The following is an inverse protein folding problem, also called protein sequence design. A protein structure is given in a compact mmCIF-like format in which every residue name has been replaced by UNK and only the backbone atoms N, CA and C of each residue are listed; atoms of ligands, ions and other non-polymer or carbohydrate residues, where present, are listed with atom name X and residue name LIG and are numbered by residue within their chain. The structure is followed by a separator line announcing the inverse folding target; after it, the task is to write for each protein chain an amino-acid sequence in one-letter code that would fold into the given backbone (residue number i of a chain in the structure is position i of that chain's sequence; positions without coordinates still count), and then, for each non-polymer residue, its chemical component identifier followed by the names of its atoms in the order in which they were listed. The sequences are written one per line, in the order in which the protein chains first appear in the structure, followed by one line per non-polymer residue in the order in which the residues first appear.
data_IF_349328546742
#
_entry.id   IF_349328546742
#
_cell.length_a   1.000
_cell.length_b   1.000
_cell.length_c   1.000
_cell.angle_alpha   90.00
_cell.angle_beta   90.00
_cell.angle_gamma   90.00
#
_symmetry.space_group_name_H-M   'P 1'
#
loop_
_entity.id
_entity.type
_entity.pdbx_description
1 polymer ?
#
# COMPACT_ATOMS: atom_id res chain seq x y z
N UNK A 1 0.30 -21.01 36.78
CA UNK A 1 0.40 -21.22 35.26
C UNK A 1 0.41 -20.93 34.05
N UNK A 2 -0.64 -19.63 33.46
CA UNK A 2 -0.66 -18.82 32.77
C UNK A 2 0.36 -17.85 32.77
N UNK A 3 0.55 -16.93 33.74
CA UNK A 3 1.14 -16.11 34.33
C UNK A 3 2.68 -16.27 34.26
N UNK A 4 3.30 -17.74 34.05
CA UNK A 4 4.55 -17.74 34.19
C UNK A 4 5.21 -18.00 32.38
N UNK A 5 4.18 -17.99 31.89
CA UNK A 5 4.40 -18.20 30.38
C UNK A 5 4.49 -16.96 29.61
N UNK A 6 3.45 -15.81 30.26
CA UNK A 6 3.19 -14.57 29.79
C UNK A 6 4.79 -13.79 30.11
N UNK A 7 5.35 -14.41 31.11
CA UNK A 7 6.63 -13.39 31.24
C UNK A 7 7.88 -14.10 30.30
N UNK A 8 7.95 -15.29 30.01
CA UNK A 8 9.16 -15.60 29.82
C UNK A 8 8.39 -15.31 27.84
N UNK A 9 7.52 -15.03 27.63
CA UNK A 9 7.10 -14.74 26.01
C UNK A 9 7.43 -13.78 25.63
N UNK A 10 7.35 -12.45 26.92
CA UNK A 10 7.81 -11.53 26.49
C UNK A 10 8.76 -10.70 26.77
N UNK A 11 9.63 -11.74 27.36
CA UNK A 11 11.65 -11.56 27.46
C UNK A 11 12.02 -12.37 26.17
N UNK A 12 11.23 -13.60 25.83
CA UNK A 12 12.37 -14.29 24.57
C UNK A 12 11.80 -13.30 23.82
N UNK A 13 10.32 -12.64 23.10
CA UNK A 13 10.42 -11.59 22.19
C UNK A 13 10.98 -11.02 22.29
N UNK A 14 11.57 -10.05 23.04
CA UNK A 14 12.18 -8.74 23.42
C UNK A 14 13.52 -8.85 22.85
N UNK A 15 13.91 -10.13 23.58
CA UNK A 15 15.58 -10.73 23.19
C UNK A 15 15.43 -11.18 21.37
N UNK A 16 14.32 -11.40 20.81
CA UNK A 16 14.89 -12.35 19.45
C UNK A 16 14.09 -11.06 18.31
N UNK A 17 13.27 -9.78 18.78
CA UNK A 17 12.95 -8.97 17.39
C UNK A 17 13.86 -7.95 17.37
N UNK A 18 14.88 -7.70 17.83
CA UNK A 18 16.13 -6.70 17.56
C UNK A 18 16.72 -7.56 16.48
N UNK A 19 16.98 -8.44 16.20
CA UNK A 19 17.51 -9.30 15.30
C UNK A 19 16.70 -10.18 14.31
N UNK A 20 15.84 -10.06 14.28
CA UNK A 20 14.49 -10.21 13.19
C UNK A 20 15.21 -10.01 11.93
N UNK A 21 15.91 -9.15 11.48
CA UNK A 21 16.68 -9.02 10.02
C UNK A 21 17.78 -9.51 9.66
N UNK A 22 18.54 -10.31 10.81
CA UNK A 22 19.70 -10.98 10.77
C UNK A 22 19.68 -12.45 10.51
N UNK A 23 18.48 -13.01 10.36
CA UNK A 23 18.20 -14.27 9.62
C UNK A 23 16.75 -14.81 9.77
N UNK A 24 16.52 -15.99 8.52
CA UNK A 24 15.08 -15.69 9.18
C UNK A 24 14.48 -15.70 9.94
N UNK A 25 13.58 -15.49 10.43
CA UNK A 25 12.24 -16.03 9.89
C UNK A 25 11.39 -15.25 8.78
N UNK A 26 10.77 -15.30 7.70
CA UNK A 26 10.23 -14.23 6.49
C UNK A 26 9.39 -13.52 6.69
N UNK A 27 8.74 -12.74 6.25
CA UNK A 27 7.26 -11.55 6.75
C UNK A 27 6.20 -12.81 7.32
N UNK A 28 5.90 -13.71 6.80
CA UNK A 28 4.88 -14.65 6.90
C UNK A 28 5.45 -14.79 8.31
N UNK A 29 6.32 -15.68 9.12
CA UNK A 29 6.74 -16.03 9.87
C UNK A 29 6.66 -15.38 10.87
N UNK A 30 6.93 -13.70 10.94
CA UNK A 30 6.81 -12.65 11.83
C UNK A 30 5.32 -12.21 12.29
N UNK A 31 4.40 -12.07 11.17
CA UNK A 31 3.77 -12.20 11.10
C UNK A 31 2.55 -13.34 12.07
N UNK A 32 3.11 -14.69 11.67
CA UNK A 32 2.12 -15.65 12.54
C UNK A 32 2.89 -15.58 13.98
N UNK A 33 4.24 -15.12 14.58
CA UNK A 33 4.99 -15.33 15.66
C UNK A 33 4.26 -14.23 16.24
N UNK A 34 3.80 -12.82 15.71
CA UNK A 34 3.30 -11.65 16.54
C UNK A 34 1.47 -11.91 16.70
N UNK A 35 0.89 -12.72 15.87
CA UNK A 35 0.00 -13.10 16.14
C UNK A 35 -0.44 -14.04 17.57
N UNK A 36 0.49 -15.23 17.25
CA UNK A 36 0.41 -16.19 18.73
C UNK A 36 0.85 -15.39 19.52
N UNK A 37 1.95 -14.46 19.61
CA UNK A 37 2.20 -14.07 20.79
C UNK A 37 1.31 -12.63 21.77
N UNK A 38 0.20 -12.52 20.72
CA UNK A 38 -0.65 -10.83 21.13
C UNK A 38 0.24 -9.68 20.90
N UNK A 39 1.44 -9.69 20.14
CA UNK A 39 2.00 -8.26 19.84
C UNK A 39 1.57 -7.16 19.16
N UNK A 40 0.26 -6.44 18.97
CA UNK A 40 -0.95 -6.03 18.43
C UNK A 40 0.17 -5.18 17.60
N UNK A 41 1.00 -4.10 17.87
CA UNK A 41 1.48 -2.76 17.16
C UNK A 41 2.59 -3.73 15.86
N UNK A 42 3.37 -4.58 16.36
CA UNK A 42 4.19 -5.55 15.29
C UNK A 42 3.48 -6.21 14.32
N UNK A 43 2.74 -7.03 14.93
CA UNK A 43 1.52 -7.57 13.70
C UNK A 43 1.23 -6.38 13.05
N UNK A 44 0.47 -5.88 13.17
CA UNK A 44 -0.43 -4.29 12.79
C UNK A 44 0.81 -3.57 11.44
N UNK A 45 2.38 -3.83 11.55
CA UNK A 45 2.85 -3.12 11.12
C UNK A 45 3.48 -4.03 9.96
N UNK A 46 3.88 -5.45 10.07
CA UNK A 46 4.02 -5.99 9.65
C UNK A 46 2.69 -6.91 8.37
N UNK A 47 1.95 -6.98 8.84
CA UNK A 47 0.83 -6.96 7.90
C UNK A 47 0.35 -5.67 6.99
N UNK A 48 0.67 -4.78 7.53
CA UNK A 48 0.51 -3.46 6.58
C UNK A 48 1.80 -3.73 5.18
N UNK A 49 2.93 -4.14 5.80
CA UNK A 49 4.30 -4.21 5.07
C UNK A 49 3.46 -5.63 4.24
N UNK A 50 3.12 -6.21 4.47
CA UNK A 50 2.58 -7.70 3.65
C UNK A 50 1.74 -7.00 2.58
N UNK A 51 0.71 -6.14 2.68
CA UNK A 51 0.23 -5.72 1.60
C UNK A 51 0.59 -4.88 0.48
N UNK A 52 1.82 -4.19 1.12
CA UNK A 52 2.97 -3.55 0.35
C UNK A 52 3.97 -4.58 -0.53
N UNK A 53 4.26 -5.63 0.26
CA UNK A 53 5.13 -6.65 -0.09
C UNK A 53 4.89 -7.70 -0.77
N UNK A 54 3.43 -8.24 -0.81
CA UNK A 54 2.98 -9.43 -1.55
C UNK A 54 2.68 -9.17 -2.71
N UNK A 55 2.98 -10.40 -3.86
CA UNK A 55 2.43 -10.53 -4.97
C UNK A 55 1.08 -11.51 -4.88
N UNK A 56 0.80 -11.98 -5.42
CA UNK A 56 -0.86 -12.70 -5.92
C UNK A 56 -0.81 -13.83 -5.09
N UNK A 57 0.38 -14.19 -4.33
CA UNK A 57 0.23 -15.21 -2.63
C UNK A 57 0.60 -14.63 -1.77
N UNK A 58 0.63 -14.40 -0.51
CA UNK A 58 1.24 -14.06 0.75
C UNK A 58 2.17 -15.43 1.07
N UNK A 59 3.44 -15.83 0.97
CA UNK A 59 4.33 -16.73 0.88
C UNK A 59 3.52 -17.43 1.85
N UNK A 60 3.70 -19.07 1.47
CA UNK A 60 3.49 -20.24 2.27
C UNK A 60 4.63 -20.48 3.11
N UNK A 61 5.23 -20.21 3.90
CA UNK A 61 6.39 -20.83 4.77
C UNK A 61 6.47 -21.77 5.33
N UNK A 62 5.73 -23.01 5.41
CA UNK A 62 4.94 -24.23 6.22
C UNK A 62 4.78 -23.82 7.27
N UNK A 63 4.15 -22.42 7.22
CA UNK A 63 3.76 -21.97 8.74
C UNK A 63 2.21 -21.53 8.86
N UNK A 64 1.27 -22.80 9.43
CA UNK A 64 -0.17 -22.08 9.54
C UNK A 64 -0.53 -21.19 10.15
N UNK A 65 -0.28 -19.63 9.18
CA UNK A 65 -0.78 -18.42 8.99
C UNK A 65 -2.24 -18.81 8.74
N UNK A 66 -3.23 -18.48 9.72
CA UNK A 66 -4.99 -18.56 9.84
C UNK A 66 -5.39 -18.14 8.29
N UNK A 67 -5.64 -18.45 7.46
CA UNK A 67 -6.68 -18.36 5.91
C UNK A 67 -6.84 -16.95 6.00
N UNK A 68 -7.74 -16.60 6.93
CA UNK A 68 -8.35 -15.07 7.15
C UNK A 68 -7.26 -14.21 7.28
N UNK A 69 -5.66 -14.05 7.74
CA UNK A 69 -5.20 -13.31 7.47
C UNK A 69 -4.42 -13.26 6.58
N UNK A 70 -4.19 -14.25 5.96
CA UNK A 70 -3.90 -14.33 4.40
C UNK A 70 -4.74 -13.21 3.37
N UNK A 71 -6.27 -13.89 3.57
CA UNK A 71 -6.96 -13.99 2.76
C UNK A 71 -7.34 -12.20 2.76
N UNK A 72 -7.59 -11.55 3.87
CA UNK A 72 -7.25 -10.04 4.40
C UNK A 72 -6.29 -9.35 3.28
N UNK A 73 -5.18 -9.72 3.83
CA UNK A 73 -3.78 -9.45 3.24
C UNK A 73 -4.38 -9.52 1.46
N UNK A 74 -4.34 -10.09 1.27
CA UNK A 74 -4.52 -10.46 -0.35
C UNK A 74 -6.06 -9.27 -0.55
N UNK A 75 -6.93 -9.46 0.09
CA UNK A 75 -8.09 -8.47 -0.08
C UNK A 75 -7.81 -7.23 -0.23
N UNK A 76 -6.87 -6.79 0.74
CA UNK A 76 -6.51 -5.34 0.82
C UNK A 76 -5.50 -4.93 -0.47
N UNK A 77 -4.49 -6.09 -0.82
CA UNK A 77 -3.61 -5.90 -1.99
C UNK A 77 -4.45 -5.57 -3.23
N UNK A 78 -5.26 -6.45 -3.35
CA UNK A 78 -6.14 -6.36 -4.68
C UNK A 78 -7.02 -5.34 -4.59
N UNK A 79 -7.69 -5.05 -3.81
CA UNK A 79 -8.63 -3.59 -3.65
C UNK A 79 -7.64 -2.20 -3.70
N UNK A 80 -6.80 -2.21 -3.04
CA UNK A 80 -5.38 -0.95 -3.60
C UNK A 80 -4.89 -1.07 -5.00
N UNK A 81 -4.84 -2.34 -5.76
CA UNK A 81 -4.56 -2.01 -6.95
C UNK A 81 -5.22 -1.64 -7.91
N UNK A 82 -6.75 -2.11 -7.31
CA UNK A 82 -7.78 -1.97 -8.13
C UNK A 82 -8.28 -0.40 -8.40
N UNK A 83 -7.76 0.16 -7.26
CA UNK A 83 -8.14 1.78 -7.05
C UNK A 83 -7.04 2.31 -7.97
N UNK A 84 -5.82 2.27 -8.32
CA UNK A 84 -5.29 2.57 -8.66
C UNK A 84 -5.49 2.61 -10.16
N UNK A 85 -5.61 1.20 -10.83
CA UNK A 85 -5.86 0.74 -12.12
C UNK A 85 -7.59 1.80 -12.35
N UNK A 86 -8.30 1.58 -11.77
CA UNK A 86 -9.77 2.66 -11.69
C UNK A 86 -9.32 4.29 -11.98
N UNK A 87 -8.67 4.50 -11.50
CA UNK A 87 -8.12 6.07 -11.45
C UNK A 87 -7.44 6.21 -13.03
N UNK A 88 -6.78 5.06 -13.29
CA UNK A 88 -5.60 5.12 -14.40
C UNK A 88 -7.05 4.73 -16.11
N UNK A 89 -7.80 3.95 -15.64
CA UNK A 89 -9.28 3.84 -16.51
C UNK A 89 -9.61 5.44 -16.60
N UNK A 90 -10.16 6.21 -15.15
CA UNK A 90 -10.55 7.16 -15.40
C UNK A 90 -10.04 8.62 -15.94
N UNK A 91 -8.81 8.07 -15.84
CA UNK A 91 -7.60 9.25 -16.77
C UNK A 91 -7.69 8.94 -18.15
N UNK A 92 -7.78 7.69 -18.47
CA UNK A 92 -7.77 7.52 -20.04
C UNK A 92 -8.87 8.16 -20.94
N UNK A 93 -10.03 7.61 -19.58
CA UNK A 93 -11.32 7.75 -20.41
C UNK A 93 -11.74 9.68 -20.44
N UNK A 94 -11.36 9.75 -19.59
CA UNK A 94 -11.27 11.66 -19.78
C UNK A 94 -11.12 12.45 -20.80
N UNK A 95 -9.49 11.65 -21.01
CA UNK A 95 -8.74 12.05 -22.48
C UNK A 95 -9.22 11.51 -23.77
N UNK A 96 -10.13 10.99 -23.60
CA UNK A 96 -10.63 9.79 -24.75
C UNK A 96 -11.99 10.40 -25.02
N UNK A 97 -12.21 11.20 -24.28
CA UNK A 97 -13.88 11.58 -24.38
C UNK A 97 -14.11 12.92 -25.51
N UNK A 98 -15.14 13.01 -25.96
CA UNK A 98 -15.26 14.40 -26.85
C UNK A 98 -15.50 16.08 -25.83
N UNK A 99 -15.57 15.77 -24.95
CA UNK A 99 -15.22 17.33 -23.67
C UNK A 99 -13.23 17.33 -23.74
N UNK A 100 -13.36 18.33 -24.53
CA UNK A 100 -11.77 19.01 -23.91
C UNK A 100 -10.94 19.34 -22.04
N UNK A 101 -10.13 18.08 -22.29
CA UNK A 101 -9.42 18.71 -20.53
C UNK A 101 -8.72 19.55 -20.31
N UNK A 102 -7.85 20.01 -21.59
CA UNK A 102 -6.48 20.79 -21.65
C UNK A 102 -7.09 21.68 -22.65
N UNK A 103 -7.79 23.41 -21.86
CA UNK A 103 -8.07 24.31 -22.54
C UNK A 103 -6.74 25.43 -23.30
N UNK A 104 -5.33 25.06 -23.04
CA UNK A 104 -4.91 25.40 -23.45
C UNK A 104 -4.44 25.48 -25.24
N UNK A 105 -4.72 24.17 -25.66
CA UNK A 105 -4.98 23.59 -27.15
C UNK A 105 -5.46 22.68 -27.65
N UNK A 106 -6.21 22.92 -28.69
CA UNK A 106 -7.47 21.61 -29.47
C UNK A 106 -6.30 20.63 -29.19
N UNK A 107 -5.18 20.43 -29.80
CA UNK A 107 -4.56 19.03 -29.70
C UNK A 107 -4.22 18.31 -28.42
N UNK A 108 -3.86 19.01 -27.91
CA UNK A 108 -3.04 18.60 -26.13
C UNK A 108 -3.67 17.81 -25.98
N UNK A 109 -4.57 17.30 -25.63
CA UNK A 109 -5.57 15.91 -25.22
C UNK A 109 -5.25 14.76 -25.74
N UNK A 110 -5.01 14.51 -27.45
CA UNK A 110 -4.65 13.43 -28.38
C UNK A 110 -3.11 13.20 -27.64
N UNK A 111 -2.22 14.39 -27.24
CA UNK A 111 -0.55 14.10 -27.11
C UNK A 111 -0.73 13.68 -25.06
N UNK A 112 -1.45 14.16 -24.61
CA UNK A 112 -1.25 13.87 -22.72
C UNK A 112 -2.08 12.14 -23.59
N UNK A 113 -3.00 11.92 -23.85
CA UNK A 113 -3.25 10.43 -24.12
C UNK A 113 -2.48 9.32 -24.61
N UNK A 114 -2.07 10.23 -26.08
CA UNK A 114 -0.89 9.50 -26.67
C UNK A 114 0.41 8.77 -25.72
N UNK A 115 0.92 9.82 -25.17
CA UNK A 115 1.95 10.11 -24.19
C UNK A 115 1.65 8.67 -22.26
N UNK A 116 0.03 9.38 -22.17
CA UNK A 116 -0.70 8.32 -20.92
C UNK A 116 -0.02 6.86 -21.25
N UNK A 117 -0.73 6.62 -22.65
CA UNK A 117 -0.89 5.32 -23.05
C UNK A 117 0.82 4.88 -22.88
N UNK A 118 1.43 5.19 -23.97
CA UNK A 118 2.91 5.19 -24.35
C UNK A 118 3.93 4.85 -23.13
N UNK A 119 3.40 5.87 -22.10
CA UNK A 119 4.19 5.66 -20.37
C UNK A 119 4.01 4.19 -19.89
N UNK A 120 2.56 4.10 -19.81
CA UNK A 120 1.55 2.36 -18.96
C UNK A 120 2.48 0.93 -20.25
N UNK A 121 2.42 1.98 -21.66
CA UNK A 121 2.98 0.77 -22.51
C UNK A 121 4.57 0.05 -21.81
N UNK A 122 5.58 1.33 -22.04
CA UNK A 122 6.75 1.74 -21.79
C UNK A 122 6.86 0.51 -20.41
N UNK A 123 6.14 0.26 -19.41
CA UNK A 123 6.22 -0.26 -18.17
C UNK A 123 5.72 -1.81 -17.56
N UNK A 124 4.92 -2.03 -18.96
CA UNK A 124 4.50 -2.92 -19.08
C UNK A 124 3.15 -2.86 -18.44
N UNK A 125 2.42 -1.70 -18.08
CA UNK A 125 0.94 -1.78 -17.27
C UNK A 125 -0.40 -1.59 -18.75
N UNK A 126 0.22 -1.50 -19.56
CA UNK A 126 -1.02 -1.71 -20.99
C UNK A 126 -0.96 -3.02 -22.12
N UNK A 127 -2.18 -3.85 -21.97
CA UNK A 127 -3.78 -2.80 -21.79
C UNK A 127 -3.61 -2.53 -20.64
N UNK A 128 -4.38 -1.77 -19.88
CA UNK A 128 -4.53 -1.86 -18.08
C UNK A 128 -5.19 -3.54 -17.76
N UNK A 129 -4.55 -4.46 -16.64
CA UNK A 129 -5.29 -5.90 -16.88
C UNK A 129 -6.13 -5.54 -15.08
N UNK A 130 -6.89 -6.68 -15.19
CA UNK A 130 -7.80 -6.69 -13.55
C UNK A 130 -6.93 -6.59 -12.94
N UNK A 131 -7.13 -6.15 -11.77
CA UNK A 131 -6.11 -6.10 -10.23
C UNK A 131 -5.84 -7.84 -9.57
N UNK A 132 -6.71 -8.66 -10.41
CA UNK A 132 -6.49 -10.02 -9.24
C UNK A 132 -5.19 -10.78 -10.49
N UNK A 133 -5.22 -10.11 -11.73
CA UNK A 133 -3.84 -10.54 -12.59
C UNK A 133 -2.70 -10.14 -12.54
N UNK A 134 -2.98 -8.69 -11.71
CA UNK A 134 -1.33 -8.71 -11.75
C UNK A 134 -0.40 -9.20 -10.76
N UNK A 135 0.16 -9.34 -10.97
CA UNK A 135 1.28 -10.32 -10.10
C UNK A 135 2.78 -9.69 -9.79
N UNK A 136 2.41 -8.24 -9.12
CA UNK A 136 3.98 -7.17 -8.79
C UNK A 136 2.60 -7.03 -7.49
N UNK A 137 3.92 -6.24 -6.14
CA UNK A 137 3.60 -5.66 -5.55
C UNK A 137 3.32 -4.24 -5.53
N UNK A 138 2.36 -4.06 -4.66
CA UNK A 138 1.87 -2.42 -4.69
C UNK A 138 2.57 -1.41 -4.60
N UNK A 139 4.17 -1.37 -3.94
CA UNK A 139 5.06 -0.76 -4.18
C UNK A 139 5.99 -0.53 -5.51
N UNK A 140 5.97 -2.05 -6.58
CA UNK A 140 6.24 -1.84 -7.42
C UNK A 140 5.30 -1.17 -8.57
N UNK A 141 4.24 -1.46 -8.31
CA UNK A 141 2.95 -0.91 -9.28
C UNK A 141 3.05 0.50 -9.25
N UNK A 142 2.85 1.26 -8.04
CA UNK A 142 3.55 2.64 -7.41
C UNK A 142 4.53 3.46 -8.25
N UNK A 143 6.18 2.46 -7.56
CA UNK A 143 7.12 2.73 -8.11
C UNK A 143 6.91 3.11 -9.84
N UNK A 144 6.71 2.33 -10.53
CA UNK A 144 6.93 2.07 -12.25
C UNK A 144 5.32 3.28 -12.58
N UNK A 145 4.30 3.90 -12.32
CA UNK A 145 2.75 5.10 -12.17
C UNK A 145 4.10 6.08 -11.93
N UNK A 146 4.94 6.35 -10.74
CA UNK A 146 5.70 7.17 -10.48
C UNK A 146 6.82 7.82 -11.64
N UNK A 147 6.95 6.90 -11.95
CA UNK A 147 8.32 7.08 -13.04
C UNK A 147 7.53 7.52 -14.31
N UNK A 148 6.53 7.69 -14.61
CA UNK A 148 5.84 8.09 -15.73
C UNK A 148 6.17 9.66 -16.15
N UNK A 149 6.32 9.43 -17.57
CA UNK A 149 6.53 11.12 -17.53
C UNK A 149 5.46 11.31 -19.27
N UNK A 150 4.63 12.27 -18.69
CA UNK A 150 3.37 12.45 -19.23
C UNK A 150 3.56 13.88 -19.80
N UNK A 151 3.73 13.96 -21.39
CA UNK A 151 4.16 15.37 -22.09
C UNK A 151 2.78 15.55 -22.41
N UNK A 152 2.86 16.82 -22.39
CA UNK A 152 1.99 17.99 -23.26
C UNK A 152 1.99 18.76 -24.12
N UNK A 153 1.50 19.36 -25.35
CA UNK A 153 1.62 20.41 -26.27
C UNK A 153 2.37 21.64 -25.80
N UNK A 154 1.62 21.95 -24.21
CA UNK A 154 1.86 23.32 -23.61
C UNK A 154 2.89 23.12 -22.83
N UNK A 155 3.99 21.98 -22.67
CA UNK A 155 5.01 22.26 -22.20
C UNK A 155 6.24 23.33 -23.28
N UNK A 156 5.85 23.05 -24.22
CA UNK A 156 6.53 23.72 -25.28
C UNK A 156 6.39 25.24 -25.55
N UNK A 157 5.26 26.21 -24.84
CA UNK A 157 5.55 27.59 -25.81
C UNK A 157 5.50 28.68 -24.53
N UNK A 158 6.40 29.26 -24.75
CA UNK A 158 7.43 29.95 -23.58
C UNK A 158 6.57 31.10 -23.29
N UNK A 159 5.38 31.58 -23.92
CA UNK A 159 4.49 32.43 -23.98
C UNK A 159 3.68 32.71 -23.05
N UNK A 160 3.12 31.33 -22.56
CA UNK A 160 2.23 30.86 -21.43
C UNK A 160 2.83 30.51 -20.28
N UNK A 161 3.97 30.42 -19.66
CA UNK A 161 4.67 29.41 -18.59
C UNK A 161 3.72 29.24 -17.31
N UNK A 162 2.53 30.37 -17.18
CA UNK A 162 1.87 30.17 -15.91
C UNK A 162 0.70 29.73 -15.88
N UNK A 163 -0.04 29.22 -17.09
CA UNK A 163 -1.04 28.36 -16.69
C UNK A 163 -0.22 27.21 -17.20
N UNK A 164 0.59 26.77 -17.92
CA UNK A 164 1.11 25.43 -18.59
C UNK A 164 1.95 24.67 -17.42
N UNK A 165 2.22 25.34 -15.98
CA UNK A 165 2.78 24.57 -15.13
C UNK A 165 1.17 23.58 -14.49
N UNK A 166 0.33 24.09 -14.58
CA UNK A 166 -1.12 23.87 -13.97
C UNK A 166 -1.25 22.54 -14.32
N UNK A 167 -1.57 22.25 -15.50
CA UNK A 167 -1.96 21.44 -15.87
C UNK A 167 -1.19 19.81 -16.16
N UNK A 168 0.62 19.75 -16.15
CA UNK A 168 1.53 18.79 -16.07
C UNK A 168 2.00 18.52 -15.24
N UNK A 169 1.64 19.66 -13.84
CA UNK A 169 1.91 19.34 -12.33
C UNK A 169 0.36 19.06 -12.10
N UNK A 170 -0.51 18.95 -12.66
CA UNK A 170 -1.92 18.53 -12.36
C UNK A 170 -2.29 17.11 -12.10
N UNK A 171 -1.90 16.63 -13.83
CA UNK A 171 -1.78 15.38 -13.97
C UNK A 171 -1.04 14.15 -13.34
N UNK A 172 0.56 15.23 -12.91
CA UNK A 172 1.58 14.10 -12.41
C UNK A 172 0.83 14.48 -10.86
N UNK A 173 0.67 15.48 -10.72
CA UNK A 173 0.30 15.48 -8.93
C UNK A 173 -1.09 15.09 -8.60
N UNK A 174 -1.92 15.32 -9.81
CA UNK A 174 -3.65 13.82 -9.57
C UNK A 174 -2.83 12.18 -9.13
N UNK A 175 -2.29 12.37 -10.28
CA UNK A 175 -1.25 10.36 -9.72
C UNK A 175 -0.62 10.52 -8.51
N UNK A 176 0.11 11.35 -8.02
CA UNK A 176 0.78 11.29 -6.93
C UNK A 176 -0.21 11.61 -5.79
N UNK A 177 -0.74 12.08 -5.67
CA UNK A 177 -1.69 12.54 -4.90
C UNK A 177 -2.86 11.25 -4.83
N UNK A 178 -3.59 10.33 -5.75
CA UNK A 178 -4.11 9.36 -6.08
C UNK A 178 -3.27 8.34 -5.05
N UNK A 179 -2.01 8.21 -5.59
CA UNK A 179 -0.65 7.49 -5.19
C UNK A 179 -0.50 7.40 -3.73
N UNK A 180 -0.56 8.60 -3.21
CA UNK A 180 0.03 9.02 -1.99
C UNK A 180 -1.33 8.58 -0.73
N UNK A 181 -2.70 8.70 -1.16
CA UNK A 181 -4.01 8.74 -0.89
C UNK A 181 -4.38 7.29 -0.85
N UNK A 182 -3.57 6.60 -1.60
CA UNK A 182 -4.02 4.91 -1.69
C UNK A 182 -2.79 4.14 -0.68
N UNK A 183 -1.82 5.07 -0.48
CA UNK A 183 -0.81 4.77 0.62
C UNK A 183 -1.17 4.68 1.66
N UNK A 184 -1.47 6.00 2.31
CA UNK A 184 -2.22 6.18 3.35
C UNK A 184 -3.19 5.62 3.69
N UNK A 185 -4.27 5.14 2.78
CA UNK A 185 -5.33 4.06 3.28
C UNK A 185 -5.03 2.56 3.48
N UNK A 186 -3.68 2.43 3.07
CA UNK A 186 -3.23 1.01 3.91
C UNK A 186 -2.06 1.14 4.66
N UNK A 187 -1.78 2.59 5.13
CA UNK A 187 -1.00 2.69 6.03
C UNK A 187 -2.03 2.59 7.47
N UNK A 188 -3.49 3.56 7.25
CA UNK A 188 -4.04 3.60 8.32
C UNK A 188 -4.95 2.27 8.80
N UNK A 189 -5.18 0.99 7.37
CA UNK A 189 -5.83 0.28 7.72
C UNK A 189 -5.00 -0.60 9.26
N UNK A 190 -5.82 -1.47 9.90
CA UNK A 190 -5.58 -2.49 10.69
C UNK A 190 -6.23 -3.72 10.61
N UNK A 191 -5.41 -4.35 10.19
CA UNK A 191 -6.15 -6.45 10.33
C UNK A 191 -6.68 -6.35 11.74
N UNK A 192 -6.15 -5.91 13.04
CA UNK A 192 -6.87 -6.13 14.22
C UNK A 192 -8.10 -5.60 14.61
N UNK A 193 -8.72 -5.07 13.70
CA UNK A 193 -10.04 -4.55 13.66
C UNK A 193 -10.65 -5.72 13.39
N UNK A 194 -10.49 -6.36 11.94
CA UNK A 194 -10.96 -7.69 11.30
C UNK A 194 -10.95 -9.11 11.64
N UNK A 195 -10.20 -8.97 13.27
CA UNK A 195 -10.25 -10.51 13.87
C UNK A 195 -11.59 -10.88 14.74
N UNK A 196 -11.59 -12.46 14.32
CA UNK A 196 -12.73 -12.76 15.31
C UNK A 196 -12.32 -12.49 17.04
N UNK A 197 -13.01 -11.70 17.65
CA UNK A 197 -13.40 -11.54 18.94
C UNK A 197 -12.28 -12.49 19.77
N UNK A 198 -11.35 -12.12 20.81
CA UNK A 198 -10.47 -10.70 20.48
C UNK A 198 -8.79 -12.00 20.91
N UNK A 199 -8.31 -11.97 19.49
CA UNK A 199 -7.05 -12.32 19.78
C UNK A 199 -5.82 -11.48 20.63
N UNK A 200 -6.46 -10.15 20.67
CA UNK A 200 -5.95 -9.43 21.20
C UNK A 200 -6.73 -8.25 22.40
N UNK A 201 -7.12 -9.08 23.91
CA UNK A 201 -8.21 -8.11 24.80
C UNK A 201 -7.26 -7.56 25.53
N UNK A 202 -7.62 -6.37 25.84
CA UNK A 202 -6.72 -5.19 26.68
C UNK A 202 -6.04 -5.81 27.55
N UNK A 203 -4.30 -5.73 27.56
CA UNK A 203 -3.49 -5.59 28.72
C UNK A 203 -3.06 -4.15 28.95
N UNK A 204 -3.89 -3.19 29.30
CA UNK A 204 -2.90 -2.12 29.95
C UNK A 204 -4.48 -1.05 31.16
N UNK A 205 -4.43 -1.68 31.95
CA UNK A 205 -4.28 -0.70 33.35
C UNK A 205 -4.73 -1.11 34.16
N UNK A 206 -3.22 -1.46 34.99
CA UNK A 206 -3.41 -2.23 36.13
C UNK A 206 -1.64 -1.73 37.04
N UNK A 207 -1.75 -1.08 37.61
CA UNK A 207 -0.23 -0.91 38.33
C UNK A 207 0.45 -0.07 38.75
N UNK A 208 0.35 1.03 39.02
CA UNK A 208 0.86 2.34 39.58
C UNK A 208 -0.10 2.97 40.96
N UNK A 209 0.56 2.05 41.94
CA UNK A 209 0.30 2.66 43.63
C UNK A 209 1.71 2.42 43.97
N UNK A 210 2.20 3.44 43.72
CA UNK A 210 3.70 3.92 44.90
C UNK A 210 3.05 3.66 46.69
N UNK A 211 3.50 3.13 47.31
CA UNK A 211 3.99 2.89 48.96
C UNK A 211 3.87 4.43 49.37
N UNK A 212 3.33 5.16 50.24
CA UNK A 212 3.96 6.32 50.89
C UNK A 212 4.92 6.00 51.72
N UNK A 213 6.06 6.57 52.41
CA UNK A 213 6.68 5.98 53.61
C UNK A 213 6.31 6.60 54.59
N UNK A 214 6.06 6.06 55.90
CA UNK A 214 5.84 6.52 57.07
C UNK A 214 7.38 7.39 57.32
#
# INVERSE_FOLDING_TARGET
MHECTEVFTDMWFRAVWPRRRESPPHLTDWTFLCLVFKYAPEFENLTRKAVFASTSTFEDNDLPLPQWVAGEIALRRVSTIDAAIDHLRDLLNSYMSDRQQCFCRQNCDAMVLGSLIKGLNARGLFPLAEAGALDIPIRELFARLRAMNVACLCETDSRQVVLNQDLNRGLKGQLESTLSKLESQVSDWKLADHLPRPAFSESSQAGSQQPKPN
#
